data_IF_062881513852
#
_entry.id   IF_062881513852
#
_cell.length_a   1.000
_cell.length_b   1.000
_cell.length_c   1.000
_cell.angle_alpha   90.00
_cell.angle_beta   90.00
_cell.angle_gamma   90.00
#
_symmetry.space_group_name_H-M   'P 1'
#
loop_
_entity.id
_entity.type
_entity.pdbx_description
1 polymer ?
#
# COMPACT_ATOMS: atom_id res chain seq x y z
N UNK A 1 -55.43 58.33 -9.97
CA UNK A 1 -55.29 57.67 -8.69
C UNK A 1 -56.46 56.29 -9.07
N UNK A 2 -56.22 54.89 -10.08
CA UNK A 2 -55.40 54.12 -9.45
C UNK A 2 -54.21 53.82 -10.33
N UNK A 3 -52.98 53.03 -9.69
CA UNK A 3 -51.66 52.14 -10.70
C UNK A 3 -52.19 51.05 -11.28
N UNK A 4 -51.98 50.72 -12.59
CA UNK A 4 -51.41 49.08 -12.55
C UNK A 4 -50.06 48.78 -12.81
N UNK A 5 -50.01 48.23 -11.30
CA UNK A 5 -48.99 47.50 -11.40
C UNK A 5 -48.08 46.26 -12.50
N UNK A 6 -47.69 46.27 -12.93
CA UNK A 6 -47.09 45.21 -14.13
C UNK A 6 -46.60 44.02 -13.06
N UNK A 7 -46.53 42.80 -13.40
CA UNK A 7 -45.97 41.88 -12.39
C UNK A 7 -44.88 41.85 -13.05
N UNK A 8 -42.96 42.44 -12.97
CA UNK A 8 -42.13 42.50 -13.07
C UNK A 8 -41.69 41.10 -12.62
N UNK A 9 -41.91 39.77 -12.52
CA UNK A 9 -41.60 38.47 -12.34
C UNK A 9 -40.82 37.74 -13.48
N UNK A 10 -39.22 38.45 -13.00
CA UNK A 10 -37.87 37.33 -13.14
C UNK A 10 -38.38 36.29 -14.68
N UNK A 11 -37.62 37.14 -15.34
CA UNK A 11 -36.71 36.19 -16.55
C UNK A 11 -35.61 35.81 -15.75
N UNK A 12 -35.50 34.16 -15.34
CA UNK A 12 -34.33 33.73 -14.34
C UNK A 12 -34.28 32.17 -14.59
N UNK A 13 -35.05 31.56 -16.00
CA UNK A 13 -35.32 30.23 -15.52
C UNK A 13 -34.29 29.64 -16.98
N UNK A 14 -33.21 30.55 -17.15
CA UNK A 14 -32.50 29.88 -18.59
C UNK A 14 -31.23 29.31 -18.23
N UNK A 15 -30.32 28.69 -17.46
CA UNK A 15 -29.12 28.22 -17.18
C UNK A 15 -29.05 27.22 -15.81
N UNK A 16 -29.57 25.89 -16.32
CA UNK A 16 -29.14 24.68 -15.06
C UNK A 16 -28.82 23.56 -15.69
N UNK A 17 -28.87 23.30 -17.47
CA UNK A 17 -28.20 22.14 -17.48
C UNK A 17 -27.33 21.52 -18.53
N UNK A 18 -26.51 22.36 -18.29
CA UNK A 18 -24.98 21.75 -19.42
C UNK A 18 -24.18 21.51 -18.16
N UNK A 19 -24.04 20.53 -17.54
CA UNK A 19 -23.08 19.87 -16.35
C UNK A 19 -22.25 18.79 -17.98
N UNK A 20 -21.31 19.25 -18.40
CA UNK A 20 -20.48 17.81 -18.89
C UNK A 20 -20.33 16.71 -18.04
N UNK A 21 -20.90 15.42 -17.93
CA UNK A 21 -20.39 14.71 -17.58
C UNK A 21 -18.86 14.17 -17.77
N UNK A 22 -18.17 14.55 -16.84
CA UNK A 22 -16.70 14.46 -17.13
C UNK A 22 -16.68 13.29 -16.43
N UNK A 23 -16.07 12.18 -17.77
CA UNK A 23 -16.12 10.78 -17.75
C UNK A 23 -14.90 11.04 -17.07
N UNK A 24 -14.25 10.59 -16.14
CA UNK A 24 -12.76 10.21 -15.46
C UNK A 24 -12.30 9.23 -16.03
N UNK A 25 -11.41 9.39 -16.98
CA UNK A 25 -10.66 8.19 -17.37
C UNK A 25 -9.69 7.76 -16.67
N UNK A 26 -9.92 6.47 -15.87
CA UNK A 26 -9.32 5.67 -14.87
C UNK A 26 -7.59 5.55 -15.64
N UNK A 27 -6.58 5.90 -14.62
CA UNK A 27 -5.35 5.82 -14.85
C UNK A 27 -4.88 4.51 -15.80
N UNK A 28 -4.26 4.35 -16.59
CA UNK A 28 -3.19 3.63 -17.62
C UNK A 28 -2.47 2.68 -16.67
N UNK A 29 -3.01 1.62 -16.55
CA UNK A 29 -1.63 1.26 -15.94
C UNK A 29 -0.69 0.66 -16.89
N UNK A 30 0.86 1.34 -16.15
CA UNK A 30 1.97 1.32 -16.98
C UNK A 30 2.55 -0.32 -17.65
N UNK A 31 3.53 -0.60 -18.25
CA UNK A 31 3.75 -1.85 -18.20
C UNK A 31 5.46 -1.88 -17.23
N UNK A 32 5.06 -3.32 -16.83
CA UNK A 32 6.30 -3.52 -16.04
C UNK A 32 7.63 -3.59 -16.78
N UNK A 33 8.79 -2.60 -15.94
CA UNK A 33 9.48 -2.43 -16.43
C UNK A 33 10.77 -3.91 -15.45
N UNK A 34 12.34 -4.00 -16.17
CA UNK A 34 13.77 -4.81 -15.79
C UNK A 34 13.67 -4.06 -13.82
N UNK A 35 13.15 -2.48 -13.80
CA UNK A 35 13.65 -2.09 -12.48
C UNK A 35 12.31 -2.96 -11.80
N UNK A 36 11.10 -3.10 -11.87
CA UNK A 36 10.25 -3.49 -10.85
C UNK A 36 10.33 -4.96 -10.83
N UNK A 37 11.18 -5.41 -11.90
CA UNK A 37 11.86 -6.86 -10.80
C UNK A 37 12.30 -6.95 -10.33
N UNK A 38 13.51 -6.20 -9.93
CA UNK A 38 14.87 -5.85 -9.50
C UNK A 38 14.05 -5.31 -8.26
N UNK A 39 13.37 -4.41 -8.06
CA UNK A 39 12.58 -3.72 -6.62
C UNK A 39 11.57 -4.76 -5.65
N UNK A 40 11.13 -6.00 -6.92
CA UNK A 40 10.07 -6.95 -5.88
C UNK A 40 11.14 -7.83 -4.83
N UNK A 41 10.70 -7.59 -3.16
CA UNK A 41 11.07 -8.01 -2.46
C UNK A 41 10.38 -9.51 -2.38
N UNK A 42 11.44 -10.46 -1.60
CA UNK A 42 11.19 -11.86 -1.84
C UNK A 42 11.38 -11.89 -0.28
N UNK A 43 10.04 -12.84 -0.06
CA UNK A 43 9.78 -13.24 1.29
C UNK A 43 10.18 -15.09 1.14
N UNK A 44 10.64 -14.93 2.56
CA UNK A 44 11.21 -16.31 2.98
C UNK A 44 10.15 -16.95 3.48
N UNK A 45 10.63 -18.48 3.76
CA UNK A 45 9.77 -19.38 4.45
C UNK A 45 9.15 -18.68 6.15
N UNK A 46 7.85 -18.62 6.64
CA UNK A 46 7.55 -18.11 7.78
C UNK A 46 8.41 -19.18 8.40
N UNK A 47 8.98 -18.72 9.98
CA UNK A 47 9.04 -19.61 11.06
C UNK A 47 7.88 -18.53 11.79
N UNK A 48 6.90 -19.83 12.39
CA UNK A 48 5.39 -19.60 13.77
C UNK A 48 6.54 -19.86 14.78
N UNK A 49 5.68 -18.94 15.95
CA UNK A 49 5.60 -19.21 17.32
C UNK A 49 4.89 -19.95 17.41
N UNK A 50 5.43 -20.49 18.55
CA UNK A 50 4.80 -22.21 19.48
C UNK A 50 3.26 -22.03 19.49
N UNK A 51 2.88 -20.69 20.00
CA UNK A 51 1.23 -20.21 20.17
C UNK A 51 0.80 -19.90 19.23
N UNK A 52 1.41 -19.94 18.18
CA UNK A 52 1.14 -19.63 16.83
C UNK A 52 0.42 -17.75 16.60
N UNK A 53 0.78 -17.25 17.69
CA UNK A 53 0.50 -15.69 17.16
C UNK A 53 1.42 -14.69 16.82
N UNK A 54 2.35 -15.27 16.16
CA UNK A 54 3.38 -14.35 15.38
C UNK A 54 4.16 -15.35 14.52
N UNK A 55 4.78 -14.61 13.08
CA UNK A 55 5.67 -15.36 12.47
C UNK A 55 6.63 -14.14 12.22
N UNK A 56 8.23 -14.99 12.02
CA UNK A 56 9.41 -14.25 11.53
C UNK A 56 9.36 -14.64 10.24
N UNK A 57 9.34 -13.32 9.18
CA UNK A 57 10.03 -14.12 8.05
C UNK A 57 11.43 -13.19 7.49
N UNK A 58 12.45 -13.91 6.94
CA UNK A 58 13.19 -13.11 6.16
C UNK A 58 12.87 -12.40 4.85
N UNK A 59 13.09 -11.65 4.72
CA UNK A 59 12.63 -10.41 3.65
C UNK A 59 13.76 -9.77 2.92
N UNK A 60 14.31 -10.80 1.36
CA UNK A 60 15.18 -10.19 0.54
C UNK A 60 14.99 -9.08 -0.32
N UNK A 61 15.73 -7.78 -0.51
CA UNK A 61 15.60 -6.97 -1.14
C UNK A 61 17.06 -6.69 -1.87
N UNK A 62 16.92 -6.26 -3.28
CA UNK A 62 18.45 -6.12 -4.01
C UNK A 62 18.65 -3.95 -3.82
N UNK A 63 19.92 -4.38 -3.67
CA UNK A 63 20.25 -2.91 -4.27
C UNK A 63 20.77 -3.02 -5.44
N UNK A 64 20.70 -2.36 -6.26
CA UNK A 64 21.41 -2.37 -7.51
C UNK A 64 22.78 -1.10 -7.32
N UNK A 65 22.91 -0.32 -6.47
CA UNK A 65 23.82 0.54 -6.28
C UNK A 65 25.19 -0.04 -6.06
N UNK A 66 24.94 -1.47 -4.60
CA UNK A 66 25.77 -2.16 -3.96
C UNK A 66 25.94 -3.43 -4.94
N UNK A 67 25.14 -3.71 -5.99
CA UNK A 67 25.11 -4.61 -7.08
C UNK A 67 24.87 -6.38 -6.42
N UNK A 68 24.29 -6.34 -5.00
CA UNK A 68 24.36 -7.43 -3.62
C UNK A 68 23.00 -7.82 -3.71
N UNK A 69 22.14 -8.53 -2.81
CA UNK A 69 21.22 -8.85 -2.21
C UNK A 69 21.57 -8.33 -0.57
N UNK A 70 20.02 -7.71 0.27
CA UNK A 70 20.67 -7.83 1.50
C UNK A 70 19.32 -8.53 2.09
N UNK A 71 19.09 -9.69 3.52
CA UNK A 71 17.86 -9.88 3.68
C UNK A 71 17.17 -9.38 5.01
N UNK A 72 16.57 -9.28 5.77
CA UNK A 72 16.35 -8.83 7.02
C UNK A 72 14.73 -9.44 7.62
N UNK A 73 15.02 -9.75 9.05
CA UNK A 73 13.84 -10.04 9.78
C UNK A 73 12.94 -9.57 9.62
N UNK A 74 11.19 -10.20 9.79
CA UNK A 74 10.36 -9.26 10.09
C UNK A 74 9.55 -9.94 10.64
N UNK A 75 8.87 -9.03 11.56
CA UNK A 75 8.01 -10.02 12.67
C UNK A 75 6.27 -9.49 12.19
N UNK A 76 5.48 -10.59 12.26
CA UNK A 76 4.40 -10.32 11.42
C UNK A 76 3.71 -11.22 12.86
N UNK A 77 2.36 -10.29 13.27
CA UNK A 77 1.82 -10.66 14.01
C UNK A 77 0.51 -10.64 13.09
N UNK A 78 -0.08 -12.87 13.18
CA UNK A 78 -1.39 -13.63 12.49
C UNK A 78 -2.14 -12.59 12.38
N UNK A 79 -3.01 -12.36 13.66
CA UNK A 79 -4.17 -11.89 13.57
C UNK A 79 -4.05 -10.14 12.90
N UNK A 80 -3.56 -9.69 13.40
CA UNK A 80 -3.50 -8.06 13.03
C UNK A 80 -2.86 -7.57 11.48
N UNK A 81 -2.18 -8.88 10.91
CA UNK A 81 -1.28 -8.39 9.71
C UNK A 81 -0.34 -7.43 10.37
N UNK A 82 -0.11 -6.72 11.57
CA UNK A 82 0.77 -6.13 11.91
C UNK A 82 2.40 -6.23 11.45
N UNK A 83 2.97 -5.50 10.93
CA UNK A 83 4.85 -6.27 10.24
C UNK A 83 5.57 -5.16 11.05
N UNK A 84 6.67 -5.61 11.68
CA UNK A 84 7.65 -5.19 11.99
C UNK A 84 9.00 -5.59 11.84
N UNK A 85 10.04 -4.96 11.04
CA UNK A 85 11.20 -5.45 10.90
C UNK A 85 11.92 -5.53 12.31
N UNK A 86 12.74 -6.17 12.69
CA UNK A 86 13.96 -7.10 13.57
C UNK A 86 15.30 -7.10 13.38
N UNK A 87 15.70 -6.74 11.89
CA UNK A 87 17.43 -6.53 11.82
C UNK A 87 17.69 -5.72 10.73
N UNK A 88 18.76 -4.80 10.44
CA UNK A 88 18.82 -4.10 9.83
C UNK A 88 20.33 -3.88 9.22
N UNK A 89 20.79 -5.02 9.50
CA UNK A 89 22.60 -5.18 9.20
C UNK A 89 22.24 -5.52 7.62
N UNK A 90 23.72 -4.90 7.69
CA UNK A 90 24.02 -5.25 5.55
C UNK A 90 24.36 -6.79 5.15
N UNK A 91 23.99 -7.78 6.33
CA UNK A 91 24.42 -8.97 5.77
C UNK A 91 22.88 -9.23 5.67
N UNK A 92 22.83 -10.91 4.97
CA UNK A 92 21.85 -11.19 5.08
C UNK A 92 21.62 -12.37 6.35
N UNK A 93 20.27 -11.84 6.89
CA UNK A 93 19.67 -12.81 8.23
C UNK A 93 18.96 -13.65 7.45
N UNK A 94 18.78 -14.69 7.64
CA UNK A 94 17.75 -16.04 7.34
C UNK A 94 17.58 -17.11 8.41
N UNK A 95 16.26 -17.71 8.14
CA UNK A 95 16.36 -19.26 9.02
C UNK A 95 15.95 -18.98 10.20
N UNK A 96 15.00 -17.86 10.71
CA UNK A 96 15.07 -17.87 12.17
C UNK A 96 14.32 -18.91 12.55
N UNK A 97 14.51 -19.23 14.06
CA UNK A 97 13.62 -20.27 14.67
C UNK A 97 13.01 -19.82 16.32
N UNK A 98 12.13 -19.90 16.53
CA UNK A 98 11.53 -19.47 18.10
C UNK A 98 12.33 -20.48 19.04
N UNK A 99 12.54 -19.99 19.81
CA UNK A 99 12.73 -20.86 21.29
C UNK A 99 11.45 -21.39 21.16
N UNK A 100 11.68 -22.43 22.27
CA UNK A 100 10.82 -23.40 22.67
C UNK A 100 9.15 -22.73 23.42
N UNK A 101 10.13 -21.72 24.60
CA UNK A 101 8.63 -20.85 25.21
C UNK A 101 8.10 -19.39 24.27
N UNK A 102 8.83 -19.58 23.21
CA UNK A 102 8.08 -18.39 21.92
C UNK A 102 8.63 -17.32 22.49
N UNK A 103 9.97 -17.34 23.25
CA UNK A 103 10.04 -15.26 23.96
C UNK A 103 11.35 -14.40 22.68
N UNK A 104 11.94 -15.64 21.80
CA UNK A 104 12.91 -15.45 21.61
C UNK A 104 13.07 -16.11 19.79
#
# INVERSE_FOLDING_TARGET
MPAAVLPRIALAFALALSSPLAIAAGEAKRPITAQDLWAVKRVGAPALSPDGARAVVSVQEWSIEKNKPSASLWLVEVASGKVRRLTTGESSDGAAQWSHDGSR
#
